data_IF_753749881447
#
_entry.id   IF_753749881447
#
_cell.length_a   1.000
_cell.length_b   1.000
_cell.length_c   1.000
_cell.angle_alpha   90.00
_cell.angle_beta   90.00
_cell.angle_gamma   90.00
#
_symmetry.space_group_name_H-M   'P 1'
#
loop_
_entity.id
_entity.type
_entity.pdbx_description
1 polymer ?
#
# COMPACT_ATOMS: atom_id res chain seq x y z
N UNK A 1 19.17 -35.76 -0.61
CA UNK A 1 18.55 -35.18 -1.48
C UNK A 1 17.51 -34.54 -0.18
N UNK A 2 16.84 -35.11 0.99
CA UNK A 2 16.72 -33.84 1.96
C UNK A 2 17.43 -32.97 2.31
N UNK A 3 18.66 -33.28 2.16
CA UNK A 3 20.01 -32.82 3.07
C UNK A 3 19.62 -30.77 1.82
N UNK A 4 19.84 -31.38 0.61
CA UNK A 4 20.06 -30.60 -0.21
C UNK A 4 18.89 -29.27 -0.34
N UNK A 5 17.77 -29.36 -0.33
CA UNK A 5 16.40 -29.03 0.24
C UNK A 5 16.51 -27.61 1.47
N UNK A 6 17.56 -28.37 2.75
CA UNK A 6 17.59 -27.61 3.64
C UNK A 6 18.71 -26.57 3.64
N UNK A 7 19.71 -26.94 2.69
CA UNK A 7 20.40 -25.85 2.20
C UNK A 7 20.29 -25.07 1.30
N UNK A 8 19.43 -25.47 0.25
CA UNK A 8 18.65 -24.56 -0.58
C UNK A 8 18.01 -23.50 0.05
N UNK A 9 17.00 -24.11 1.14
CA UNK A 9 15.78 -22.93 2.02
C UNK A 9 16.86 -21.65 2.65
N UNK A 10 17.87 -22.33 3.28
CA UNK A 10 18.95 -21.08 4.21
C UNK A 10 19.23 -20.18 3.41
N UNK A 11 19.81 -20.87 2.20
CA UNK A 11 20.53 -19.75 1.11
C UNK A 11 19.45 -19.01 0.40
N UNK A 12 18.18 -19.72 0.22
CA UNK A 12 17.12 -18.41 0.10
C UNK A 12 16.55 -17.69 0.85
N UNK A 13 16.82 -17.66 2.41
CA UNK A 13 16.11 -17.34 3.86
C UNK A 13 17.14 -15.93 3.26
N UNK A 14 18.90 -16.51 3.53
CA UNK A 14 19.78 -15.19 3.83
C UNK A 14 19.66 -14.40 2.30
N UNK A 15 19.17 -14.84 1.18
CA UNK A 15 19.41 -13.91 -0.11
C UNK A 15 18.31 -13.04 -0.13
N UNK A 16 16.78 -13.57 0.83
CA UNK A 16 15.45 -13.06 0.67
C UNK A 16 16.41 -11.38 2.02
N UNK A 17 16.76 -11.75 2.75
CA UNK A 17 17.14 -10.70 4.11
C UNK A 17 18.02 -9.60 3.21
N UNK A 18 18.84 -10.62 2.46
CA UNK A 18 19.80 -9.61 1.88
C UNK A 18 19.31 -8.93 0.86
N UNK A 19 18.22 -9.21 0.23
CA UNK A 19 17.10 -8.57 -1.12
C UNK A 19 16.74 -7.28 -0.12
N UNK A 20 16.17 -7.84 0.87
CA UNK A 20 15.44 -6.89 1.91
C UNK A 20 15.89 -5.49 2.27
N UNK A 21 17.46 -6.13 2.81
CA UNK A 21 18.03 -4.87 3.18
C UNK A 21 18.86 -3.84 2.01
N UNK A 22 18.89 -4.82 0.68
CA UNK A 22 19.71 -4.12 -0.52
C UNK A 22 18.81 -3.20 -1.21
N UNK A 23 16.89 -3.27 -0.79
CA UNK A 23 15.65 -2.41 -0.88
C UNK A 23 15.83 -2.06 0.19
N UNK A 24 16.95 -0.98 1.07
CA UNK A 24 16.88 -0.61 2.16
C UNK A 24 15.83 0.72 2.34
N UNK A 25 14.58 0.75 3.15
CA UNK A 25 14.38 1.09 3.97
C UNK A 25 14.34 2.75 3.62
N UNK A 26 13.23 3.13 2.84
CA UNK A 26 11.99 4.30 3.34
C UNK A 26 11.04 3.70 2.21
N UNK A 27 9.81 3.68 2.37
CA UNK A 27 9.14 3.19 1.64
C UNK A 27 8.18 5.26 0.72
N UNK A 28 9.83 5.14 -0.41
CA UNK A 28 9.14 6.17 -0.83
C UNK A 28 7.69 6.25 -1.20
N UNK A 29 6.93 7.05 -1.43
CA UNK A 29 5.62 7.08 -1.51
C UNK A 29 5.58 6.66 -2.86
N UNK A 30 5.67 5.57 -3.50
CA UNK A 30 5.16 4.99 -4.75
C UNK A 30 4.03 3.94 -4.66
N UNK A 31 3.84 3.19 -3.19
CA UNK A 31 3.07 2.84 -2.96
C UNK A 31 1.49 3.51 -2.97
N UNK A 32 1.59 4.81 -3.32
CA UNK A 32 0.19 5.09 -3.79
C UNK A 32 0.04 5.24 -5.57
N UNK A 33 1.12 4.42 -6.07
CA UNK A 33 0.66 4.40 -7.32
C UNK A 33 0.20 2.76 -7.54
N UNK A 34 -0.27 1.63 -6.49
CA UNK A 34 -1.01 0.50 -7.13
C UNK A 34 -2.48 0.87 -5.99
N UNK A 35 -3.35 1.62 -6.95
CA UNK A 35 -4.96 1.78 -6.39
C UNK A 35 -5.32 0.19 -5.36
N UNK A 36 -4.81 -0.84 -5.44
CA UNK A 36 -5.34 -1.66 -5.01
C UNK A 36 -4.64 -2.01 -3.44
N UNK A 37 -3.64 -1.47 -2.97
CA UNK A 37 -2.75 -1.00 -2.35
C UNK A 37 -2.48 0.37 -1.10
N UNK A 38 -3.22 1.18 -2.03
CA UNK A 38 -3.93 2.32 -1.31
C UNK A 38 -4.72 2.08 -0.13
N UNK A 39 -4.65 2.87 0.91
CA UNK A 39 -5.23 2.76 2.47
C UNK A 39 -5.45 4.41 2.77
N UNK A 40 -6.65 3.94 3.63
CA UNK A 40 -7.22 5.80 3.94
C UNK A 40 -5.85 6.15 4.10
N UNK A 41 -5.93 5.75 5.25
CA UNK A 41 -4.74 6.31 6.68
C UNK A 41 -3.32 6.84 5.36
N UNK A 42 -3.08 5.73 4.65
CA UNK A 42 -2.00 7.00 3.16
C UNK A 42 -2.41 8.07 2.84
N UNK A 43 -3.91 8.30 3.07
CA UNK A 43 -4.08 9.37 2.37
C UNK A 43 -3.99 10.97 3.27
N UNK A 44 -4.28 10.19 4.72
CA UNK A 44 -4.45 11.42 5.49
C UNK A 44 -2.20 11.35 5.97
N UNK A 45 -1.93 10.69 6.35
CA UNK A 45 0.02 10.57 5.95
C UNK A 45 0.58 11.50 5.59
N UNK A 46 -0.17 11.92 3.94
CA UNK A 46 0.28 11.93 2.67
C UNK A 46 1.05 13.53 2.83
N UNK A 47 2.15 14.13 3.12
CA UNK A 47 2.55 15.08 2.75
C UNK A 47 2.80 15.96 1.41
N UNK A 48 2.38 17.22 0.71
CA UNK A 48 3.30 17.55 -0.02
C UNK A 48 3.74 18.58 -0.11
N UNK A 49 4.91 18.82 -1.00
CA UNK A 49 5.91 19.73 -0.91
C UNK A 49 5.09 21.20 -1.42
N UNK A 50 5.54 22.72 -0.80
CA UNK A 50 4.59 24.07 -1.09
C UNK A 50 5.44 24.65 -2.30
N UNK A 51 4.84 25.39 -2.86
CA UNK A 51 5.52 26.04 -4.11
C UNK A 51 5.53 27.49 -3.13
N UNK A 52 6.92 28.04 -4.16
CA UNK A 52 7.58 29.39 -3.38
C UNK A 52 7.45 30.38 -4.67
N UNK A 53 7.44 30.17 -5.78
CA UNK A 53 8.20 30.71 -7.20
C UNK A 53 6.58 30.65 -8.11
N UNK A 54 5.58 29.37 -7.70
CA UNK A 54 4.63 29.16 -9.12
C UNK A 54 3.51 29.22 -7.61
N UNK A 55 2.36 29.63 -8.86
CA UNK A 55 0.68 29.19 -8.44
C UNK A 55 0.42 27.71 -7.92
N UNK A 56 -0.07 27.40 -6.55
CA UNK A 56 -0.22 26.15 -5.96
C UNK A 56 -1.53 25.92 -5.47
N UNK A 57 -2.43 25.31 -5.47
CA UNK A 57 -3.59 24.55 -4.65
C UNK A 57 -3.66 25.23 -3.52
N UNK A 58 -4.79 25.64 -2.83
CA UNK A 58 -4.69 25.94 -1.80
C UNK A 58 -5.32 25.13 -0.88
N UNK A 59 -4.40 25.30 0.51
CA UNK A 59 -4.20 23.96 1.06
C UNK A 59 -5.11 23.54 1.73
N UNK A 60 -6.61 24.27 2.39
CA UNK A 60 -7.30 24.08 3.27
C UNK A 60 -8.40 23.21 2.30
N UNK A 61 -8.22 23.78 0.40
CA UNK A 61 -9.43 23.01 0.06
C UNK A 61 -8.93 21.91 -0.37
N UNK A 62 -7.53 21.15 -0.91
CA UNK A 62 -6.58 19.71 -0.96
C UNK A 62 -7.06 19.59 0.24
N UNK A 63 -7.03 19.87 1.66
CA UNK A 63 -7.29 19.22 2.61
C UNK A 63 -8.74 18.82 3.00
N UNK A 64 -9.60 19.45 2.45
CA UNK A 64 -11.04 18.86 2.49
C UNK A 64 -11.22 18.06 1.29
N UNK A 65 -10.30 18.28 0.44
CA UNK A 65 -10.75 17.37 -1.13
C UNK A 65 -10.26 15.86 -0.34
N UNK A 66 -8.83 15.70 0.39
CA UNK A 66 -8.32 14.69 0.41
C UNK A 66 -9.48 13.62 1.84
N UNK A 67 -10.03 14.84 2.67
CA UNK A 67 -10.76 14.13 3.61
C UNK A 67 -12.29 13.54 2.94
N UNK A 68 -12.61 13.57 1.73
CA UNK A 68 -13.72 12.87 0.69
C UNK A 68 -13.32 11.81 0.11
N UNK A 69 -11.61 12.24 -0.57
CA UNK A 69 -11.30 10.79 -1.05
C UNK A 69 -10.95 9.65 0.21
N UNK A 70 -10.85 10.07 1.32
CA UNK A 70 -10.06 9.36 2.43
C UNK A 70 -11.71 8.43 3.07
N UNK A 71 -12.61 9.16 2.89
CA UNK A 71 -13.82 8.05 3.28
C UNK A 71 -14.85 7.34 2.08
N UNK A 72 -14.29 7.97 0.68
CA UNK A 72 -14.99 6.92 -0.35
C UNK A 72 -14.16 5.51 -0.50
N UNK A 73 -12.96 6.00 -0.14
CA UNK A 73 -11.63 4.75 0.04
C UNK A 73 -12.50 3.63 0.74
N UNK A 74 -12.51 4.40 2.44
CA UNK A 74 -12.56 3.34 3.31
C UNK A 74 -14.32 2.83 2.86
N UNK A 75 -14.92 3.29 1.95
CA UNK A 75 -16.49 2.87 1.41
C UNK A 75 -16.24 1.63 0.69
N UNK A 76 -15.39 2.18 -0.21
CA UNK A 76 -15.19 1.43 -1.67
C UNK A 76 -14.25 -0.19 -0.82
N UNK A 77 -13.24 -0.11 -0.15
CA UNK A 77 -12.53 -1.16 0.62
C UNK A 77 -13.72 -1.83 1.69
N UNK A 78 -14.35 -1.53 2.04
CA UNK A 78 -15.74 -2.73 2.80
C UNK A 78 -16.27 -3.16 1.84
N UNK A 79 -16.62 -2.43 1.11
CA UNK A 79 -17.79 -3.38 -0.09
C UNK A 79 -17.02 -4.27 -1.04
N UNK A 80 -15.25 -3.98 -1.27
CA UNK A 80 -14.43 -4.85 -1.57
C UNK A 80 -14.46 -6.32 -0.60
N UNK A 81 -14.31 -6.17 0.49
CA UNK A 81 -14.13 -6.80 1.38
C UNK A 81 -15.50 -7.95 1.28
N UNK A 82 -16.50 -7.48 1.60
CA UNK A 82 -17.78 -7.92 1.67
C UNK A 82 -17.87 -9.26 0.22
N UNK A 83 -17.72 -8.23 -0.78
CA UNK A 83 -17.87 -8.81 -1.93
C UNK A 83 -16.63 -10.35 -2.28
N UNK A 84 -15.75 -10.28 -1.52
CA UNK A 84 -14.85 -10.77 -1.71
C UNK A 84 -14.86 -12.14 -0.27
N UNK A 85 -15.68 -11.82 0.28
CA UNK A 85 -16.37 -12.58 1.47
C UNK A 85 -17.31 -13.37 0.83
N UNK A 86 -18.34 -12.71 0.20
CA UNK A 86 -19.52 -13.88 -0.11
C UNK A 86 -19.21 -14.91 -1.77
N UNK A 87 -17.74 -14.06 -2.48
CA UNK A 87 -17.30 -14.65 -3.41
C UNK A 87 -16.41 -16.26 -2.75
N UNK A 88 -15.51 -16.42 -2.02
CA UNK A 88 -15.48 -17.30 -1.09
C UNK A 88 -16.31 -18.34 -0.51
N UNK A 89 -17.24 -17.48 0.38
CA UNK A 89 -18.06 -18.34 0.62
C UNK A 89 -18.93 -19.05 -0.43
N UNK A 90 -19.00 -18.66 -1.76
CA UNK A 90 -20.01 -19.85 -2.74
C UNK A 90 -19.15 -20.46 -3.62
N UNK A 91 -17.37 -20.25 -3.60
CA UNK A 91 -16.67 -21.39 -3.90
C UNK A 91 -16.18 -22.70 -2.95
N UNK A 92 -16.25 -22.07 -1.40
CA UNK A 92 -16.24 -22.96 -0.77
C UNK A 92 -17.46 -23.99 -0.15
N UNK A 93 -17.81 -24.13 -1.70
CA UNK A 93 -18.94 -25.13 -1.02
C UNK A 93 -19.50 -25.84 -2.51
#
# INVERSE_FOLDING_TARGET
MSDDIARALERLTERVEELSRRIGDEPKPRHAADPAHMTPQDIYDVRFTTTRLLPGYHTPEVDAFLERVALALETIIRERDEARAQLAALQGR
#
